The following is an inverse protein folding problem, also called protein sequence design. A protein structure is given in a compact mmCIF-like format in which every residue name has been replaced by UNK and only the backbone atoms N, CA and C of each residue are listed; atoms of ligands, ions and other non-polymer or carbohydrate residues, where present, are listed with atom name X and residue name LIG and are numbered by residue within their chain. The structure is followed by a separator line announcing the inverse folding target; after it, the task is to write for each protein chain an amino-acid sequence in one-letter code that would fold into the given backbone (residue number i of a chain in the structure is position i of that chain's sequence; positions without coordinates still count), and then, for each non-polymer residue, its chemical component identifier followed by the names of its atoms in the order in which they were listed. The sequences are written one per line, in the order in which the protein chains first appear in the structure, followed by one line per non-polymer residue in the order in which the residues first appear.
data_IF_549748611810
#
_entry.id   IF_549748611810
#
_cell.length_a   1.000
_cell.length_b   1.000
_cell.length_c   1.000
_cell.angle_alpha   90.00
_cell.angle_beta   90.00
_cell.angle_gamma   90.00
#
_symmetry.space_group_name_H-M   'P 1'
#
loop_
_entity.id
_entity.type
_entity.pdbx_description
1 polymer ?
#
# COMPACT_ATOMS: atom_id res chain seq x y z
N UNK A 1 10.77 -14.74 -1.73
CA UNK A 1 10.62 -13.91 -2.92
C UNK A 1 9.97 -12.59 -1.85
N UNK A 2 10.90 -11.90 -1.97
CA UNK A 2 10.32 -10.56 -1.33
C UNK A 2 9.65 -10.00 -2.34
N UNK A 3 8.33 -9.51 -1.74
CA UNK A 3 6.86 -8.85 -2.55
C UNK A 3 7.04 -7.45 -1.70
N UNK A 4 7.96 -6.74 -2.73
CA UNK A 4 7.55 -5.11 -2.50
C UNK A 4 5.82 -4.85 -2.92
N UNK A 5 5.65 -5.17 -2.11
CA UNK A 5 3.83 -4.98 -2.30
C UNK A 5 3.26 -4.54 -0.69
N UNK A 6 2.33 -3.33 -1.17
CA UNK A 6 1.41 -2.89 -0.29
C UNK A 6 -0.22 -3.01 -0.38
N UNK A 7 -0.97 -3.93 -0.14
CA UNK A 7 -2.28 -4.41 -0.46
C UNK A 7 -2.93 -3.32 0.03
N UNK A 8 -4.29 -2.50 -0.35
CA UNK A 8 -5.41 -2.12 -0.06
C UNK A 8 -6.76 -3.17 0.05
N UNK A 9 -7.18 -3.54 0.96
CA UNK A 9 -8.62 -4.25 0.84
C UNK A 9 -9.98 -4.32 1.79
N UNK A 10 -10.82 -4.15 1.49
CA UNK A 10 -12.19 -4.19 1.86
C UNK A 10 -12.13 -4.75 3.78
N UNK A 11 -12.34 -3.98 4.60
CA UNK A 11 -12.44 -4.66 6.25
C UNK A 11 -13.97 -4.48 7.02
N UNK A 12 -14.54 -4.87 7.88
CA UNK A 12 -15.80 -4.75 7.86
C UNK A 12 -16.09 -3.39 8.52
N UNK A 13 -15.10 -2.57 9.09
CA UNK A 13 -15.15 -0.97 9.67
C UNK A 13 -14.16 0.05 8.83
N UNK A 14 -14.04 -0.45 7.35
CA UNK A 14 -13.49 0.21 6.85
C UNK A 14 -12.12 -0.83 5.91
N UNK A 15 -11.39 -0.42 5.77
CA UNK A 15 -10.25 -0.39 4.85
C UNK A 15 -8.82 -0.71 5.11
N UNK A 16 -8.48 -2.35 5.22
CA UNK A 16 -7.34 -2.55 5.83
C UNK A 16 -5.78 -2.55 4.68
N UNK A 17 -4.62 -1.93 5.36
CA UNK A 17 -3.82 -1.51 4.40
C UNK A 17 -2.53 -2.43 5.06
N UNK A 18 -2.15 -3.60 4.28
CA UNK A 18 -0.77 -4.38 4.63
C UNK A 18 0.23 -4.63 4.25
N UNK A 19 1.51 -4.74 4.86
CA UNK A 19 2.37 -4.79 4.01
C UNK A 19 2.92 -5.97 4.87
N UNK A 20 3.83 -6.84 4.09
CA UNK A 20 4.44 -8.08 4.27
C UNK A 20 5.52 -7.98 5.79
N UNK A 21 6.16 -6.64 5.40
CA UNK A 21 7.05 -6.19 6.62
C UNK A 21 6.20 -5.69 7.75
N UNK A 22 5.36 -4.46 8.06
CA UNK A 22 5.07 -3.74 9.07
C UNK A 22 3.79 -3.89 9.42
N UNK A 23 2.98 -5.22 9.08
CA UNK A 23 1.54 -5.70 9.33
C UNK A 23 0.84 -4.87 9.08
N UNK A 24 -0.42 -4.83 9.15
CA UNK A 24 -1.96 -4.21 8.57
C UNK A 24 -2.62 -3.62 9.53
N UNK A 25 -2.88 -2.39 9.23
CA UNK A 25 -3.75 -1.11 10.05
C UNK A 25 -5.34 -1.06 9.15
N UNK A 26 -6.16 -0.73 9.94
CA UNK A 26 -7.64 -0.17 9.07
C UNK A 26 -7.89 0.93 8.95
N UNK A 27 -8.36 1.67 8.48
CA UNK A 27 -8.86 2.84 7.94
C UNK A 27 -10.09 2.69 7.96
N UNK A 28 -11.20 4.09 8.83
CA UNK A 28 -12.45 4.63 8.23
C UNK A 28 -12.13 4.70 7.07
N UNK A 29 -11.79 5.09 6.22
CA UNK A 29 -12.47 6.01 4.80
C UNK A 29 -11.06 5.57 3.94
N UNK A 30 -11.96 5.92 2.68
CA UNK A 30 -11.03 5.31 0.92
C UNK A 30 -9.58 6.53 1.48
N UNK A 31 -9.59 7.55 1.37
CA UNK A 31 -8.37 8.38 1.29
C UNK A 31 -7.86 8.62 2.42
N UNK A 32 -7.90 8.01 3.33
CA UNK A 32 -6.85 7.65 4.89
C UNK A 32 -6.29 6.51 4.32
N UNK A 33 -6.57 5.20 3.83
CA UNK A 33 -5.90 3.86 3.10
C UNK A 33 -5.12 4.02 2.17
N UNK A 34 -5.73 5.30 1.48
CA UNK A 34 -4.26 5.27 0.07
C UNK A 34 -3.60 6.22 1.13
N UNK A 35 -3.66 7.12 1.45
CA UNK A 35 -2.27 7.93 2.15
C UNK A 35 -1.70 7.15 3.19
N UNK A 36 -1.93 6.03 3.74
CA UNK A 36 -1.59 5.07 4.74
C UNK A 36 -0.67 4.00 3.78
N UNK A 37 -1.48 3.83 2.35
CA UNK A 37 -0.18 2.95 1.48
C UNK A 37 0.37 3.58 1.16
N UNK A 38 0.08 4.96 0.42
CA UNK A 38 1.48 5.28 -0.38
C UNK A 38 2.53 5.89 0.89
N UNK A 39 2.48 5.88 1.90
CA UNK A 39 3.25 6.73 3.17
C UNK A 39 3.85 5.23 3.11
N UNK A 40 3.54 4.29 3.62
CA UNK A 40 3.77 2.85 3.93
C UNK A 40 4.68 2.27 2.48
N UNK A 41 4.59 2.70 1.80
CA UNK A 41 5.25 2.06 0.47
C UNK A 41 6.40 3.49 0.27
N UNK A 42 6.32 4.38 0.46
CA UNK A 42 7.07 5.25 0.04
C UNK A 42 8.54 4.66 1.73
N UNK A 43 8.09 4.96 2.82
CA UNK A 43 8.88 4.21 3.67
C UNK A 43 9.64 3.03 3.31
N UNK A 44 9.30 2.02 2.83
CA UNK A 44 9.96 1.17 2.30
C UNK A 44 10.81 1.05 1.21
N UNK A 45 10.31 2.09 0.10
CA UNK A 45 10.91 2.25 -1.27
C UNK A 45 12.49 3.09 -0.38
N UNK A 46 12.09 3.78 0.35
CA UNK A 46 13.83 4.79 0.98
C UNK A 46 14.01 3.70 1.52
N UNK A 47 14.16 2.63 2.55
CA UNK A 47 14.55 1.64 3.39
C UNK A 47 15.38 0.82 2.48
N UNK A 48 14.42 0.06 1.56
CA UNK A 48 15.37 -0.37 0.36
C UNK A 48 15.78 -0.21 -1.05
N UNK A 49 15.49 0.84 -1.43
CA UNK A 49 16.02 1.43 -2.56
C UNK A 49 14.92 1.03 -4.38
N UNK A 50 13.95 -0.05 -3.50
CA UNK A 50 13.31 -0.49 -4.60
C UNK A 50 11.77 -0.07 -4.89
N UNK A 51 11.60 -0.41 -5.67
CA UNK A 51 10.46 0.21 -6.20
C UNK A 51 9.16 -0.96 -5.50
N UNK A 52 7.92 0.19 -5.17
CA UNK A 52 7.19 -0.87 -4.24
C UNK A 52 5.40 -0.90 -4.83
N UNK A 53 4.91 -1.64 -5.17
CA UNK A 53 3.35 -1.75 -5.48
C UNK A 53 2.76 -1.14 -4.41
N UNK A 54 1.51 -0.43 -4.73
CA UNK A 54 0.34 -0.46 -3.62
C UNK A 54 -0.65 -0.93 -4.85
N UNK A 55 -1.41 -2.63 -3.81
CA UNK A 55 -2.13 -3.09 -5.05
C UNK A 55 -3.91 -2.43 -4.66
N UNK A 56 -4.69 -1.38 -4.98
CA UNK A 56 -5.95 -1.18 -4.43
C UNK A 56 -7.18 -1.96 -5.04
N UNK A 57 -8.25 -2.00 -4.15
CA UNK A 57 -9.16 -2.96 -4.41
C UNK A 57 -9.84 -2.55 -5.64
N UNK A 58 -10.69 -3.52 -6.20
CA UNK A 58 -11.16 -3.34 -8.18
C UNK A 58 -12.54 -2.49 -8.12
N UNK A 59 -12.28 -1.63 -8.85
CA UNK A 59 -12.99 -0.07 -8.96
C UNK A 59 -12.14 1.21 -8.64
N UNK A 60 -10.73 0.95 -7.85
CA UNK A 60 -10.01 2.15 -7.42
C UNK A 60 -9.01 2.79 -8.30
N UNK A 61 -8.73 1.99 -9.56
CA UNK A 61 -7.55 2.41 -10.12
C UNK A 61 -6.56 1.41 -10.79
N UNK A 62 -6.66 0.30 -10.36
CA UNK A 62 -5.48 -0.62 -9.93
C UNK A 62 -4.58 -0.67 -9.11
N UNK A 63 -3.09 -1.07 -9.68
CA UNK A 63 -1.97 -0.63 -9.06
C UNK A 63 -1.12 -0.05 -9.47
N UNK A 64 -0.86 0.90 -8.53
CA UNK A 64 0.37 1.83 -7.97
C UNK A 64 1.91 1.63 -7.78
N UNK A 65 2.46 2.24 -8.10
CA UNK A 65 4.10 2.11 -7.66
C UNK A 65 4.54 3.45 -7.51
N UNK A 66 5.28 2.99 -5.77
CA UNK A 66 6.36 4.53 -5.52
C UNK A 66 7.37 3.80 -5.76
N UNK A 67 8.32 4.50 -6.46
CA UNK A 67 10.04 4.18 -6.76
C UNK A 67 9.88 4.13 -8.11
N UNK A 68 10.83 4.97 -8.20
CA UNK A 68 11.03 4.73 -9.99
C UNK A 68 10.46 4.36 -11.37
N UNK A 69 10.00 5.46 -11.56
CA UNK A 69 9.92 5.87 -13.20
C UNK A 69 11.42 6.58 -13.42
N UNK A 70 12.15 5.66 -14.52
CA UNK A 70 13.74 6.03 -14.69
C UNK A 70 13.87 7.76 -15.14
#
# INVERSE_FOLDING_TARGET
MERNLVVIEPAPTGWRVADDLAGSDTFATKAKAILAAYALASERQQRTGRAVAIKMPDGWGGTMVVGAEA
#
